data_IF_155187300352
#
_entry.id   IF_155187300352
#
_cell.length_a   1.000
_cell.length_b   1.000
_cell.length_c   1.000
_cell.angle_alpha   90.00
_cell.angle_beta   90.00
_cell.angle_gamma   90.00
#
_symmetry.space_group_name_H-M   'P 1'
#
loop_
_entity.id
_entity.type
_entity.pdbx_description
1 polymer ?
#
# COMPACT_ATOMS: atom_id res chain seq x y z
N UNK A 1 7.56 -2.25 4.10
CA UNK A 1 6.89 -1.80 5.41
C UNK A 1 5.70 -2.12 6.05
N UNK A 2 4.76 -2.74 5.21
CA UNK A 2 3.36 -3.79 5.38
C UNK A 2 3.94 -5.02 6.23
N UNK A 3 4.45 -5.36 5.92
CA UNK A 3 5.37 -6.96 6.39
C UNK A 3 5.89 -6.77 7.76
N UNK A 4 6.34 -5.35 7.73
CA UNK A 4 6.56 -5.38 9.27
C UNK A 4 5.40 -4.87 10.10
N UNK A 5 4.24 -3.91 9.49
CA UNK A 5 3.12 -3.76 10.24
C UNK A 5 2.17 -4.89 11.01
N UNK A 6 2.27 -5.63 10.34
CA UNK A 6 1.17 -7.02 9.84
C UNK A 6 1.29 -8.33 10.50
N UNK A 7 3.07 -8.03 10.19
CA UNK A 7 3.35 -9.46 10.96
C UNK A 7 4.70 -9.18 11.49
N UNK A 8 5.10 -8.28 12.05
CA UNK A 8 6.79 -7.98 12.88
C UNK A 8 7.54 -8.94 12.25
N UNK A 9 7.69 -8.76 10.78
CA UNK A 9 9.04 -9.58 9.91
C UNK A 9 9.11 -8.45 8.95
N UNK A 10 10.56 -7.99 9.29
CA UNK A 10 11.59 -6.79 8.82
C UNK A 10 12.79 -7.23 7.17
N UNK A 11 11.73 -8.24 6.67
CA UNK A 11 12.30 -8.53 5.29
C UNK A 11 13.26 -7.09 4.28
N UNK A 12 14.24 -7.61 3.98
CA UNK A 12 14.61 -6.86 2.99
C UNK A 12 14.24 -6.30 1.81
N UNK A 13 14.27 -5.13 0.87
CA UNK A 13 13.35 -4.79 -0.02
C UNK A 13 13.79 -5.74 -1.68
N UNK A 14 15.08 -6.37 -1.84
CA UNK A 14 15.32 -7.51 -2.44
C UNK A 14 14.54 -8.62 -1.73
N UNK A 15 14.33 -8.96 -0.67
CA UNK A 15 13.79 -10.36 -0.54
C UNK A 15 12.24 -10.45 -1.10
N UNK A 16 11.70 -9.25 -0.27
CA UNK A 16 9.79 -9.50 -1.06
C UNK A 16 10.07 -8.98 -2.65
N UNK A 17 11.47 -8.33 -3.21
CA UNK A 17 10.98 -8.29 -4.86
C UNK A 17 11.45 -9.75 -5.50
N UNK A 18 11.83 -10.48 -4.75
CA UNK A 18 11.98 -11.78 -5.05
C UNK A 18 11.23 -12.83 -4.98
N UNK A 19 10.43 -12.01 -3.73
CA UNK A 19 9.15 -13.31 -3.67
C UNK A 19 8.02 -12.70 -4.17
N UNK A 20 7.95 -11.71 -4.78
CA UNK A 20 6.80 -11.17 -5.78
C UNK A 20 7.23 -11.47 -6.98
N UNK A 21 8.51 -12.28 -7.17
CA UNK A 21 8.36 -12.44 -8.73
C UNK A 21 9.35 -11.11 -10.12
N UNK A 22 9.32 -10.12 -9.05
CA UNK A 22 10.21 -9.03 -9.81
C UNK A 22 11.56 -9.70 -10.76
N UNK A 23 11.40 -9.18 -12.01
CA UNK A 23 12.14 -9.64 -12.66
C UNK A 23 12.81 -8.12 -12.89
N UNK A 24 14.40 -7.94 -13.04
CA UNK A 24 14.91 -6.62 -13.10
C UNK A 24 15.22 -6.65 -14.92
N UNK A 25 15.15 -4.97 -15.42
CA UNK A 25 15.31 -3.74 -14.33
C UNK A 25 14.04 -3.35 -13.97
N UNK A 26 13.30 -3.76 -14.12
CA UNK A 26 11.54 -3.47 -13.63
C UNK A 26 11.14 -3.82 -12.48
N UNK A 27 10.40 -3.00 -12.16
CA UNK A 27 9.91 -3.36 -10.63
C UNK A 27 8.31 -4.61 -10.54
N UNK A 28 7.28 -4.43 -9.50
CA UNK A 28 6.74 -5.32 -9.83
C UNK A 28 5.37 -5.28 -9.72
N UNK A 29 4.61 -5.96 -10.78
CA UNK A 29 2.59 -5.56 -10.88
C UNK A 29 2.40 -5.62 -9.70
N UNK A 30 0.59 -5.14 -10.14
CA UNK A 30 0.20 -5.17 -8.88
C UNK A 30 -0.48 -6.59 -8.68
N UNK A 31 -0.83 -7.15 -9.36
CA UNK A 31 -1.12 -8.65 -9.75
C UNK A 31 -0.29 -9.21 -8.57
N UNK A 32 1.39 -9.37 -8.90
CA UNK A 32 2.40 -9.94 -8.11
C UNK A 32 2.21 -9.90 -6.67
N UNK A 33 2.35 -8.28 -6.45
CA UNK A 33 2.01 -7.65 -4.92
C UNK A 33 0.80 -8.47 -4.55
N UNK A 34 -0.19 -8.29 -4.67
CA UNK A 34 -1.25 -8.85 -4.69
C UNK A 34 -0.91 -10.24 -4.02
N UNK A 35 -0.33 -11.16 -4.92
CA UNK A 35 -0.35 -12.39 -4.49
C UNK A 35 0.90 -12.65 -3.77
N UNK A 36 1.90 -12.17 -3.07
CA UNK A 36 2.34 -12.10 -1.95
C UNK A 36 1.64 -11.82 -0.71
N UNK A 37 0.65 -10.83 -1.05
CA UNK A 37 0.13 -10.33 0.36
C UNK A 37 -1.42 -11.26 0.69
N UNK A 38 -1.61 -12.21 -0.45
CA UNK A 38 -2.26 -13.28 0.61
C UNK A 38 -1.79 -14.86 0.74
N UNK A 39 -0.30 -15.30 -0.25
CA UNK A 39 0.34 -16.03 0.60
C UNK A 39 0.74 -16.07 1.62
N UNK A 40 0.50 -17.73 2.23
CA UNK A 40 0.97 -17.87 3.44
C UNK A 40 2.34 -17.48 3.78
N UNK A 41 3.22 -18.04 2.64
CA UNK A 41 4.92 -17.62 2.69
C UNK A 41 4.77 -16.12 2.37
N UNK A 42 3.86 -15.85 2.52
CA UNK A 42 3.66 -13.88 2.54
C UNK A 42 3.71 -13.32 3.49
N UNK A 43 2.73 -12.24 3.13
CA UNK A 43 1.79 -11.73 4.39
C UNK A 43 0.91 -12.35 5.27
N UNK A 44 0.44 -13.42 4.00
CA UNK A 44 -0.93 -13.88 4.72
C UNK A 44 -2.18 -13.29 5.08
N UNK A 45 -2.60 -12.70 4.21
CA UNK A 45 -3.58 -11.68 4.18
C UNK A 45 -4.86 -12.01 2.87
N UNK A 46 -5.01 -13.12 2.94
CA UNK A 46 -6.08 -13.83 2.02
C UNK A 46 -7.36 -13.46 1.06
N UNK A 47 -7.77 -12.07 1.93
CA UNK A 47 -8.86 -11.15 1.59
C UNK A 47 -8.44 -9.91 1.12
N UNK A 48 -6.91 -9.98 1.17
CA UNK A 48 -6.36 -8.05 0.41
C UNK A 48 -6.77 -8.07 -1.00
N UNK A 49 -6.99 -6.84 -0.95
CA UNK A 49 -7.86 -6.72 -2.62
C UNK A 49 -6.84 -5.72 -3.56
N UNK A 50 -6.21 -5.98 -4.79
CA UNK A 50 -6.57 -4.41 -5.64
C UNK A 50 -7.33 -3.57 -6.40
N UNK A 51 -7.40 -2.24 -6.13
CA UNK A 51 -7.96 -1.54 -6.91
C UNK A 51 -7.40 -0.23 -7.73
N UNK A 52 -8.27 0.19 -8.84
CA UNK A 52 -7.26 1.32 -9.51
C UNK A 52 -8.80 2.39 -10.22
N UNK A 53 -9.85 1.83 -9.42
CA UNK A 53 -11.06 2.50 -9.90
C UNK A 53 -10.86 4.00 -8.94
N UNK A 54 -11.83 4.64 -9.39
CA UNK A 54 -12.19 5.99 -8.38
C UNK A 54 -12.49 5.37 -7.10
N UNK A 55 -12.18 6.38 -6.33
CA UNK A 55 -12.11 5.94 -4.70
C UNK A 55 -13.15 7.12 -3.99
N UNK A 56 -14.04 6.57 -2.70
CA UNK A 56 -14.64 7.64 -1.90
C UNK A 56 -13.29 8.03 -0.81
N UNK A 57 -14.00 9.47 -0.21
CA UNK A 57 -12.91 9.36 1.03
C UNK A 57 -13.16 8.31 2.01
N UNK A 58 -14.55 7.91 2.26
CA UNK A 58 -15.14 7.42 3.59
C UNK A 58 -14.39 5.85 3.04
N UNK A 59 -14.27 5.65 2.25
CA UNK A 59 -13.67 4.12 1.99
C UNK A 59 -12.05 4.03 2.52
N UNK A 60 -10.98 5.28 2.21
CA UNK A 60 -9.74 5.26 2.90
C UNK A 60 -10.36 4.71 4.34
N UNK A 61 -11.17 5.86 5.15
CA UNK A 61 -11.10 6.05 6.41
C UNK A 61 -11.17 4.38 6.48
N UNK A 62 -12.57 3.88 6.37
CA UNK A 62 -12.81 2.49 6.68
C UNK A 62 -11.31 1.80 6.43
N UNK A 63 -10.84 1.36 5.55
CA UNK A 63 -9.87 0.48 5.55
C UNK A 63 -8.82 0.74 6.46
N UNK A 64 -8.39 2.18 6.65
CA UNK A 64 -7.42 2.62 7.58
C UNK A 64 -7.76 2.07 8.83
N UNK A 65 -8.71 2.35 9.33
CA UNK A 65 -9.38 2.15 10.70
C UNK A 65 -9.97 0.56 11.13
N UNK A 66 -10.30 -0.11 10.08
CA UNK A 66 -11.09 -1.48 10.17
C UNK A 66 -9.55 -2.25 9.65
N UNK A 67 -8.65 -1.79 8.94
CA UNK A 67 -7.57 -2.78 8.65
C UNK A 67 -6.24 -2.51 8.27
N UNK A 68 -5.99 -1.02 8.55
CA UNK A 68 -4.80 -0.19 8.97
C UNK A 68 -4.10 0.06 7.55
N UNK A 69 -2.99 0.15 7.70
CA UNK A 69 -2.09 0.54 6.42
C UNK A 69 -2.06 -0.23 5.10
N UNK A 70 -2.63 0.54 4.03
CA UNK A 70 -2.51 -0.21 3.11
C UNK A 70 -1.57 -0.13 1.86
N UNK A 71 -1.22 -0.35 0.47
CA UNK A 71 -0.55 0.01 -0.20
C UNK A 71 -0.86 0.81 -1.24
N UNK A 72 -0.41 2.09 -1.57
CA UNK A 72 -0.77 3.93 -2.07
C UNK A 72 0.37 3.70 -3.19
N UNK A 73 -0.04 4.04 -4.30
CA UNK A 73 0.66 4.49 -5.51
C UNK A 73 0.22 5.01 -6.60
N UNK A 74 1.08 5.23 -7.75
CA UNK A 74 0.72 4.87 -9.12
C UNK A 74 1.10 3.99 -9.91
N UNK A 75 0.95 4.20 -11.41
CA UNK A 75 1.41 3.18 -12.58
C UNK A 75 2.76 3.19 -12.79
N UNK A 76 3.54 3.89 -11.76
CA UNK A 76 5.62 3.65 -11.81
C UNK A 76 5.87 3.49 -10.07
N UNK A 77 5.09 3.93 -9.60
CA UNK A 77 5.53 4.15 -8.13
C UNK A 77 4.76 3.42 -6.75
N UNK A 78 5.45 2.91 -5.95
CA UNK A 78 4.76 1.85 -4.60
C UNK A 78 5.00 2.62 -3.56
N UNK A 79 3.82 3.12 -2.95
CA UNK A 79 4.43 3.58 -1.34
C UNK A 79 3.04 3.37 -0.44
N UNK A 80 2.83 3.48 0.99
CA UNK A 80 2.10 3.19 2.10
C UNK A 80 1.53 3.97 2.45
N UNK A 81 0.06 3.91 2.54
CA UNK A 81 -1.13 5.24 2.88
C UNK A 81 -0.93 4.21 4.14
N UNK A 82 -0.69 5.32 5.30
CA UNK A 82 -0.44 5.22 6.68
C UNK A 82 -1.59 5.68 7.59
N UNK A 83 -2.12 6.26 7.32
CA UNK A 83 -3.15 7.30 7.67
C UNK A 83 -3.82 8.19 7.05
N UNK A 84 -4.77 9.27 7.69
CA UNK A 84 -4.99 10.23 7.45
C UNK A 84 -5.40 11.70 7.96
N UNK A 85 -5.95 12.52 7.34
CA UNK A 85 -6.21 13.62 8.03
C UNK A 85 -7.74 14.28 7.22
N UNK A 86 -8.74 14.41 8.53
CA UNK A 86 -9.86 14.98 7.56
C UNK A 86 -10.33 16.39 7.73
N UNK A 87 -10.44 17.17 6.54
CA UNK A 87 -10.27 18.50 6.62
C UNK A 87 -11.49 18.57 5.97
N UNK A 88 -12.22 18.01 5.64
CA UNK A 88 -13.87 18.34 4.90
C UNK A 88 -13.96 17.93 3.53
N UNK A 89 -14.65 18.71 3.14
CA UNK A 89 -15.29 18.36 1.43
C UNK A 89 -13.76 18.58 0.59
N UNK A 90 -13.23 18.01 -0.10
CA UNK A 90 -11.71 18.00 -1.19
C UNK A 90 -10.52 18.74 -0.21
N UNK A 91 -10.53 18.54 1.26
CA UNK A 91 -9.39 19.27 1.50
C UNK A 91 -8.74 18.16 2.41
N UNK A 92 -9.52 16.62 2.82
CA UNK A 92 -8.56 16.19 2.91
C UNK A 92 -7.41 15.59 2.80
N UNK A 93 -6.52 14.66 3.61
CA UNK A 93 -5.08 14.62 3.29
C UNK A 93 -4.82 12.65 3.49
N UNK A 94 -3.89 12.12 3.00
CA UNK A 94 -3.74 10.91 3.20
C UNK A 94 -1.88 11.49 3.26
N UNK A 95 -1.85 10.46 4.53
CA UNK A 95 -0.16 10.34 5.01
C UNK A 95 0.06 9.44 4.59
N UNK A 96 1.11 9.41 3.52
CA UNK A 96 1.92 8.92 2.90
C UNK A 96 3.20 8.25 3.12
N UNK A 97 4.01 7.21 3.65
CA UNK A 97 5.02 6.95 3.59
C UNK A 97 5.90 6.04 2.62
N UNK A 98 6.34 6.91 1.24
CA UNK A 98 7.53 6.77 0.49
C UNK A 98 8.77 6.61 0.65
N UNK A 99 8.75 5.22 0.27
CA UNK A 99 10.46 4.61 0.45
C UNK A 99 11.09 5.80 -0.63
N UNK A 100 11.49 6.52 -1.56
CA UNK A 100 12.18 7.20 -2.49
C UNK A 100 12.31 8.23 -2.25
N UNK A 101 13.20 8.93 -2.21
CA UNK A 101 14.63 8.66 -2.65
C UNK A 101 15.17 7.68 -1.22
N UNK A 102 15.30 8.51 -0.23
CA UNK A 102 15.44 7.90 1.33
C UNK A 102 14.18 8.11 2.04
N UNK A 103 13.61 7.18 2.13
CA UNK A 103 12.14 6.76 3.16
C UNK A 103 11.43 8.03 3.96
N UNK A 104 10.54 8.49 3.35
CA UNK A 104 10.18 9.71 4.50
C UNK A 104 8.26 9.57 4.36
N UNK A 105 8.12 10.27 4.98
CA UNK A 105 6.73 10.42 5.32
C UNK A 105 5.89 11.87 5.22
N UNK A 106 5.00 12.05 4.43
CA UNK A 106 4.59 13.27 4.08
C UNK A 106 2.78 13.26 4.12
N UNK A 107 2.05 14.49 3.97
CA UNK A 107 0.65 14.77 3.69
C UNK A 107 0.75 14.75 2.38
N UNK A 108 -0.41 13.78 1.15
CA UNK A 108 -0.97 13.97 -0.22
C UNK A 108 -2.00 14.41 -0.30
N UNK A 109 -2.40 15.34 -0.78
CA UNK A 109 -4.30 15.47 -1.45
C UNK A 109 -5.37 14.03 -1.79
N UNK A 110 -5.70 13.85 -0.87
CA UNK A 110 -6.70 13.01 -1.15
C UNK A 110 -6.87 12.99 -2.57
N UNK A 111 -6.75 11.82 -3.43
CA UNK A 111 -7.13 11.69 -5.18
C UNK A 111 -5.86 11.37 -5.84
N UNK A 112 -4.70 11.75 -5.29
CA UNK A 112 -3.41 11.82 -6.42
C UNK A 112 -2.89 9.95 -6.30
N UNK A 113 -3.77 9.39 -5.58
CA UNK A 113 -3.33 7.70 -5.87
C UNK A 113 -3.95 7.41 -6.97
N UNK A 114 -3.53 6.43 -7.37
CA UNK A 114 -4.61 5.71 -8.46
C UNK A 114 -4.47 4.14 -8.94
N UNK A 115 -3.50 3.71 -7.64
CA UNK A 115 -3.42 2.09 -7.55
C UNK A 115 -3.48 2.15 -6.26
N UNK A 116 -3.79 0.80 -5.53
CA UNK A 116 -3.98 0.41 -4.65
C UNK A 116 -4.13 -1.06 -4.11
N UNK A 117 -3.51 -1.39 -2.79
CA UNK A 117 -3.58 -2.35 -2.29
C UNK A 117 -4.17 -2.78 -1.14
N UNK A 118 -5.37 -2.85 -0.68
CA UNK A 118 -6.06 -3.27 0.62
C UNK A 118 -5.44 -4.16 1.23
N UNK A 119 -4.93 -4.66 2.67
CA UNK A 119 -4.62 -5.35 3.33
C UNK A 119 -5.31 -5.75 4.06
N UNK A 120 -6.18 -7.14 4.16
CA UNK A 120 -7.52 -7.59 4.75
C UNK A 120 -7.05 -9.55 5.19
N UNK A 121 -7.48 -9.52 6.53
CA UNK A 121 -6.95 -11.21 6.60
C UNK A 121 -8.44 -11.46 6.58
#
# INVERSE_FOLDING_TARGET
MLTKYYNDVRPTQNVIYAMMNGVAPNGVTDTNALLYYKSSSGMNKPNSVKTTTVIYWDTVVNEIEDHGPFMSGTPTHARVCCGYQDNGFLTSYLRINDPWPVGHAYWEAFGEDTHRIYVRS
#
